data_IF_833869983608
#
_entry.id   IF_833869983608
#
_cell.length_a   1.000
_cell.length_b   1.000
_cell.length_c   1.000
_cell.angle_alpha   90.00
_cell.angle_beta   90.00
_cell.angle_gamma   90.00
#
_symmetry.space_group_name_H-M   'P 1'
#
loop_
_entity.id
_entity.type
_entity.pdbx_description
1 polymer ?
#
# COMPACT_ATOMS: atom_id res chain seq x y z
N UNK A 1 -14.52 21.68 25.92
CA UNK A 1 -13.44 20.99 26.22
C UNK A 1 -13.04 19.42 25.82
N UNK A 2 -13.53 19.24 24.79
CA UNK A 2 -13.17 18.07 24.18
C UNK A 2 -12.48 18.14 22.76
N UNK A 3 -11.20 17.80 22.93
CA UNK A 3 -10.55 17.74 21.65
C UNK A 3 -8.92 17.00 21.90
N UNK A 4 -8.72 17.34 22.96
CA UNK A 4 -6.98 17.09 23.63
C UNK A 4 -7.12 15.18 23.90
N UNK A 5 -8.27 14.48 25.09
CA UNK A 5 -7.88 13.53 25.18
C UNK A 5 -8.21 12.00 23.87
N UNK A 6 -9.05 12.44 23.05
CA UNK A 6 -8.64 11.30 22.16
C UNK A 6 -7.58 11.41 21.38
N UNK A 7 -6.83 12.73 21.15
CA UNK A 7 -5.77 12.61 20.59
C UNK A 7 -4.41 12.12 21.37
N UNK A 8 -4.83 12.06 22.78
CA UNK A 8 -3.34 11.39 23.83
C UNK A 8 -3.74 10.23 23.63
N UNK A 9 -5.22 9.68 23.65
CA UNK A 9 -5.54 8.31 23.63
C UNK A 9 -5.05 7.54 21.74
N UNK A 10 -4.85 8.41 20.56
CA UNK A 10 -4.36 8.00 19.44
C UNK A 10 -3.00 8.33 19.60
N UNK A 11 -2.30 8.91 20.14
CA UNK A 11 -0.52 9.45 20.02
C UNK A 11 -0.18 7.90 21.33
N UNK A 12 -0.74 7.53 22.20
CA UNK A 12 -0.62 6.89 23.56
C UNK A 12 -1.10 5.53 22.83
N UNK A 13 -1.80 5.14 21.66
CA UNK A 13 -1.82 4.18 20.96
C UNK A 13 -0.30 3.81 20.23
N UNK A 14 -0.20 4.84 19.51
CA UNK A 14 0.91 4.89 18.75
C UNK A 14 2.26 4.93 19.21
N UNK A 15 2.40 5.91 20.80
CA UNK A 15 3.86 5.93 21.45
C UNK A 15 3.55 4.45 22.11
N UNK A 16 2.41 3.62 22.41
CA UNK A 16 2.54 2.24 22.59
C UNK A 16 3.17 1.03 21.71
N UNK A 17 3.24 1.45 20.24
CA UNK A 17 3.26 0.74 19.26
C UNK A 17 4.64 1.36 19.02
N UNK A 18 5.22 2.15 18.60
CA UNK A 18 6.68 2.88 18.87
C UNK A 18 7.38 1.87 20.12
N UNK A 19 6.97 2.29 21.46
CA UNK A 19 7.49 1.42 22.30
C UNK A 19 7.41 0.30 22.48
N UNK A 20 6.35 -0.57 21.90
CA UNK A 20 6.49 -1.73 21.76
C UNK A 20 7.46 -2.24 20.75
N UNK A 21 7.48 -1.72 19.37
CA UNK A 21 8.91 -2.13 18.48
C UNK A 21 10.12 -1.90 19.43
N UNK A 22 9.96 -1.02 20.14
CA UNK A 22 11.78 -1.04 20.76
C UNK A 22 11.76 -1.72 22.06
N UNK A 23 10.73 -2.05 23.22
CA UNK A 23 10.25 -2.78 24.02
C UNK A 23 10.64 -4.22 23.78
N UNK A 24 10.24 -4.60 22.69
CA UNK A 24 10.27 -6.29 21.98
C UNK A 24 11.14 -6.60 21.65
N UNK A 25 12.47 -5.92 21.65
CA UNK A 25 13.89 -6.23 21.20
C UNK A 25 14.18 -7.40 22.15
N UNK A 26 14.58 -8.73 21.29
CA UNK A 26 15.04 -9.73 22.07
C UNK A 26 16.77 -9.74 21.93
N UNK A 27 17.18 -9.07 21.28
CA UNK A 27 18.81 -8.76 21.00
C UNK A 27 19.12 -7.16 20.25
N UNK A 28 20.13 -6.38 20.44
CA UNK A 28 20.57 -5.55 19.70
C UNK A 28 20.37 -5.98 18.66
N UNK A 29 20.70 -6.39 17.59
CA UNK A 29 20.83 -7.28 16.44
C UNK A 29 19.89 -6.77 15.69
N UNK A 30 18.83 -7.66 16.50
CA UNK A 30 17.00 -7.39 16.46
C UNK A 30 16.47 -5.99 16.49
N UNK A 31 17.32 -4.80 16.97
CA UNK A 31 16.77 -3.42 16.85
C UNK A 31 17.11 -2.97 15.63
N UNK A 32 18.57 -3.36 15.53
CA UNK A 32 18.82 -2.77 14.42
C UNK A 32 18.54 -2.82 13.12
N UNK A 33 18.08 -3.79 13.13
CA UNK A 33 17.34 -4.59 11.82
C UNK A 33 15.77 -4.14 11.79
N UNK A 34 14.82 -3.60 12.83
CA UNK A 34 13.47 -3.09 12.88
C UNK A 34 13.92 -1.44 12.31
N UNK A 35 15.22 -0.80 13.55
CA UNK A 35 15.41 0.51 12.58
C UNK A 35 15.93 0.48 11.13
N UNK A 36 16.30 -0.39 10.52
CA UNK A 36 16.90 -0.48 9.21
C UNK A 36 15.54 -0.75 8.22
N UNK A 37 14.98 -1.15 8.34
CA UNK A 37 13.40 -1.24 7.50
C UNK A 37 12.51 -0.15 7.91
N UNK A 38 12.58 0.45 9.22
CA UNK A 38 11.74 1.68 9.60
C UNK A 38 12.46 2.94 8.24
N UNK A 39 14.35 3.16 8.41
CA UNK A 39 14.63 3.85 8.02
C UNK A 39 14.28 3.93 6.46
N UNK A 40 14.52 2.53 5.87
CA UNK A 40 13.77 2.26 4.60
C UNK A 40 12.09 3.22 4.17
N UNK A 41 11.16 2.71 5.23
CA UNK A 41 10.46 3.26 5.08
C UNK A 41 10.52 4.71 5.21
N UNK A 42 10.87 5.59 5.78
CA UNK A 42 11.07 6.82 5.68
C UNK A 42 11.83 7.53 4.55
N UNK A 43 12.81 6.61 4.32
CA UNK A 43 13.11 7.20 2.67
C UNK A 43 12.27 7.33 1.73
N UNK A 44 11.19 6.38 2.05
CA UNK A 44 9.81 6.18 0.49
C UNK A 44 9.29 7.97 1.11
N UNK A 45 9.03 8.65 2.41
CA UNK A 45 8.68 9.89 2.26
C UNK A 45 9.37 10.84 1.56
N UNK A 46 10.52 10.93 1.07
CA UNK A 46 11.38 11.35 0.04
C UNK A 46 11.00 12.32 -1.07
N UNK A 47 10.66 11.13 -1.93
CA UNK A 47 10.00 11.50 -2.97
C UNK A 47 8.86 11.89 -2.47
N UNK A 48 7.94 11.44 -1.91
CA UNK A 48 6.94 12.14 -1.82
C UNK A 48 6.83 13.77 -1.51
N UNK A 49 7.45 13.82 -0.73
CA UNK A 49 8.02 15.38 -0.45
C UNK A 49 8.57 16.33 -1.61
N UNK A 50 9.26 15.76 -2.19
CA UNK A 50 9.81 16.40 -3.34
C UNK A 50 9.12 16.92 -4.12
N UNK A 51 8.04 15.95 -4.53
CA UNK A 51 7.10 15.84 -5.59
C UNK A 51 6.13 16.87 -5.18
N UNK A 52 5.77 16.75 -3.90
CA UNK A 52 4.78 18.07 -3.12
C UNK A 52 5.53 19.43 -3.72
N UNK A 53 6.55 19.32 -3.00
CA UNK A 53 7.32 20.91 -2.84
C UNK A 53 8.00 21.63 -4.71
N UNK A 54 7.77 20.29 -5.29
CA UNK A 54 8.36 20.51 -6.99
C UNK A 54 6.55 21.41 -7.54
N UNK A 55 6.06 20.47 -7.23
CA UNK A 55 4.40 20.82 -7.88
C UNK A 55 4.05 22.15 -7.78
N UNK A 56 4.12 22.82 -6.10
CA UNK A 56 3.84 23.85 -5.82
C UNK A 56 4.67 24.77 -6.10
N UNK A 57 5.84 24.66 -6.73
CA UNK A 57 6.86 25.59 -7.03
C UNK A 57 7.40 24.96 -8.50
N UNK A 58 6.78 24.74 -9.28
CA UNK A 58 6.84 24.18 -10.92
C UNK A 58 7.84 25.43 -11.84
N UNK A 59 7.12 26.75 -11.48
CA UNK A 59 7.73 27.13 -12.71
C UNK A 59 9.46 27.67 -12.19
N UNK A 60 9.67 27.90 -10.55
CA UNK A 60 11.14 28.20 -9.99
C UNK A 60 11.95 26.64 -10.60
N UNK A 61 11.46 25.37 -10.02
CA UNK A 61 12.31 24.46 -10.41
C UNK A 61 12.74 23.88 -11.86
N UNK A 62 11.58 24.52 -12.88
CA UNK A 62 11.56 23.94 -14.25
C UNK A 62 12.73 25.13 -14.86
N UNK A 63 12.58 26.40 -14.61
CA UNK A 63 13.92 27.45 -15.17
C UNK A 63 15.46 26.66 -14.79
N UNK A 64 15.25 26.13 -13.14
CA UNK A 64 16.81 25.73 -12.77
C UNK A 64 16.99 24.50 -13.26
N UNK A 65 15.84 23.69 -13.32
CA UNK A 65 16.24 22.25 -13.68
C UNK A 65 16.63 21.86 -15.47
N UNK A 66 15.60 22.90 -16.19
CA UNK A 66 15.98 22.97 -18.01
C UNK A 66 17.83 23.13 -18.26
N UNK A 67 18.19 23.69 -17.54
CA UNK A 67 19.37 24.29 -17.55
C UNK A 67 20.50 23.32 -17.51
N UNK A 68 20.16 22.33 -16.84
CA UNK A 68 20.88 21.27 -16.18
C UNK A 68 20.12 19.89 -17.17
N UNK A 69 19.37 19.81 -17.24
CA UNK A 69 18.77 18.43 -17.33
C UNK A 69 17.44 18.09 -18.82
N UNK A 70 18.35 18.27 -19.94
CA UNK A 70 17.24 17.69 -21.31
C UNK A 70 16.04 17.29 -21.15
N UNK A 71 16.07 16.29 -20.15
CA UNK A 71 14.55 15.89 -19.87
C UNK A 71 13.69 16.58 -19.85
N UNK A 72 13.60 18.11 -19.12
CA UNK A 72 13.03 18.78 -18.85
C UNK A 72 12.51 19.92 -20.16
N UNK A 73 13.25 19.58 -20.73
CA UNK A 73 13.17 20.59 -22.51
C UNK A 73 11.71 19.79 -23.29
N UNK A 74 11.53 18.83 -22.78
CA UNK A 74 10.53 17.82 -23.87
C UNK A 74 9.07 18.15 -23.54
N UNK A 75 8.81 18.76 -24.83
CA UNK A 75 7.16 19.55 -24.61
C UNK A 75 6.27 18.37 -24.66
N UNK A 76 6.34 17.07 -25.01
CA UNK A 76 5.63 16.30 -24.85
C UNK A 76 4.94 15.61 -23.20
N UNK A 77 6.33 16.11 -22.14
CA UNK A 77 5.85 15.39 -20.88
C UNK A 77 6.06 16.64 -19.47
N UNK A 78 5.20 16.28 -18.99
CA UNK A 78 5.06 17.46 -18.04
C UNK A 78 6.88 17.54 -17.04
N UNK A 79 7.29 18.55 -16.69
CA UNK A 79 8.14 18.79 -15.82
C UNK A 79 8.10 17.80 -14.77
N UNK A 80 6.63 18.09 -13.93
CA UNK A 80 6.01 17.17 -12.37
C UNK A 80 6.40 16.11 -13.15
N UNK A 81 5.65 15.14 -14.28
CA UNK A 81 6.03 13.77 -14.58
C UNK A 81 7.64 13.38 -14.72
N UNK A 82 8.36 14.32 -15.33
CA UNK A 82 9.66 13.68 -15.73
C UNK A 82 10.51 13.66 -14.33
N UNK A 83 10.03 14.75 -13.46
CA UNK A 83 10.64 14.62 -12.03
C UNK A 83 10.40 13.12 -11.16
N UNK A 84 8.91 12.77 -11.25
CA UNK A 84 8.78 11.88 -10.19
C UNK A 84 8.57 10.50 -10.59
N UNK A 85 8.56 10.43 -11.96
CA UNK A 85 8.91 9.02 -12.35
C UNK A 85 10.00 8.40 -12.14
N UNK A 86 11.27 9.64 -12.57
CA UNK A 86 12.73 9.47 -12.48
C UNK A 86 13.06 9.13 -10.64
N UNK A 87 12.29 9.35 -9.70
CA UNK A 87 12.30 9.30 -8.58
C UNK A 87 11.65 7.94 -8.10
N UNK A 88 10.42 7.47 -8.59
CA UNK A 88 10.22 6.34 -8.54
C UNK A 88 11.16 5.04 -9.27
N UNK A 89 11.44 5.43 -10.28
CA UNK A 89 11.86 4.48 -10.70
C UNK A 89 13.57 4.51 -10.39
N UNK A 90 14.17 5.35 -9.36
CA UNK A 90 15.83 5.47 -8.62
C UNK A 90 15.31 4.51 -7.64
N UNK A 91 13.92 4.38 -6.98
CA UNK A 91 13.76 3.94 -5.65
C UNK A 91 13.35 2.37 -5.95
N UNK A 92 12.94 2.06 -7.13
CA UNK A 92 12.20 0.79 -8.07
C UNK A 92 13.97 0.04 -8.21
N UNK A 93 14.69 0.83 -8.58
CA UNK A 93 15.86 0.07 -9.15
C UNK A 93 16.67 -0.16 -7.56
N UNK A 94 16.95 0.45 -7.16
CA UNK A 94 17.59 0.80 -5.86
C UNK A 94 16.95 -0.28 -4.87
N UNK A 95 15.61 -0.74 -4.69
CA UNK A 95 15.52 -2.17 -3.88
C UNK A 95 15.49 -3.24 -4.63
N UNK A 96 15.07 -3.42 -6.46
CA UNK A 96 15.73 -4.46 -7.22
C UNK A 96 17.20 -4.73 -6.56
N UNK A 97 18.18 -4.18 -6.72
CA UNK A 97 19.50 -4.39 -6.14
C UNK A 97 19.40 -4.58 -4.45
N UNK A 98 18.93 -4.41 -3.66
CA UNK A 98 18.60 -4.61 -2.32
C UNK A 98 18.30 -5.87 -2.56
N UNK A 99 17.11 -6.51 -3.29
CA UNK A 99 16.57 -7.36 -3.56
C UNK A 99 17.48 -8.36 -4.15
N UNK A 100 18.15 -8.42 -5.05
CA UNK A 100 19.36 -9.04 -5.56
C UNK A 100 20.46 -9.25 -4.22
N UNK A 101 20.60 -8.55 -3.66
CA UNK A 101 21.66 -8.73 -2.40
C UNK A 101 21.04 -9.23 -1.29
N UNK A 102 19.61 -9.56 -0.82
CA UNK A 102 18.92 -10.44 -0.40
C UNK A 102 18.84 -11.67 -0.76
N UNK A 103 18.86 -12.18 -1.72
CA UNK A 103 18.88 -13.13 -2.52
C UNK A 103 20.56 -14.27 -2.13
N UNK A 104 21.42 -13.01 -2.43
CA UNK A 104 23.04 -13.64 -1.94
C UNK A 104 22.81 -14.26 -0.17
N UNK A 105 21.51 -13.84 0.25
CA UNK A 105 21.84 -14.79 1.76
C UNK A 105 21.02 -16.10 1.72
N UNK A 106 20.82 -16.58 0.51
CA UNK A 106 20.66 -17.83 0.39
C UNK A 106 21.53 -18.92 -0.25
N UNK A 107 22.53 -18.35 -0.12
CA UNK A 107 23.74 -18.97 -0.72
C UNK A 107 25.29 -18.73 0.50
N UNK A 108 25.49 -19.84 1.38
CA UNK A 108 26.21 -20.08 2.57
C UNK A 108 27.58 -19.16 2.71
N UNK A 109 28.04 -19.00 1.29
CA UNK A 109 29.69 -18.52 1.22
C UNK A 109 29.11 -16.91 0.88
N UNK A 110 27.87 -16.46 0.49
CA UNK A 110 27.96 -15.00 0.12
C UNK A 110 26.87 -14.26 1.32
N UNK A 111 26.43 -14.85 2.28
CA UNK A 111 25.64 -14.79 3.34
C UNK A 111 26.18 -13.28 3.96
N UNK A 112 27.43 -13.25 4.19
CA UNK A 112 28.27 -12.03 4.78
C UNK A 112 28.22 -10.78 4.14
N UNK A 113 28.01 -11.03 2.63
CA UNK A 113 28.11 -9.64 1.92
C UNK A 113 26.22 -9.18 1.88
N UNK A 114 25.39 -9.77 2.15
CA UNK A 114 24.58 -9.79 2.24
C UNK A 114 23.78 -8.63 3.40
N UNK A 115 24.77 -9.16 4.90
CA UNK A 115 24.19 -8.84 5.82
C UNK A 115 24.87 -7.41 6.20
N UNK A 116 26.08 -7.45 5.64
CA UNK A 116 26.88 -6.04 5.38
C UNK A 116 25.69 -5.01 4.25
N UNK A 117 25.59 -5.52 3.54
CA UNK A 117 24.73 -4.47 2.62
C UNK A 117 23.33 -4.05 3.22
N UNK A 118 22.91 -4.77 3.42
CA UNK A 118 21.71 -4.41 4.90
C UNK A 118 22.28 -4.14 6.03
N UNK A 119 22.53 -3.84 6.58
CA UNK A 119 23.09 -3.60 8.07
C UNK A 119 24.06 -2.71 8.03
N UNK A 120 25.23 -2.32 7.39
CA UNK A 120 26.48 -2.02 7.67
C UNK A 120 26.34 -0.94 7.18
N UNK A 121 25.36 -0.04 6.00
CA UNK A 121 25.73 0.73 5.17
C UNK A 121 24.83 1.85 4.95
N UNK A 122 24.06 2.27 6.62
CA UNK A 122 23.21 3.03 6.13
C UNK A 122 23.71 4.55 5.93
N UNK A 123 24.46 5.15 6.31
CA UNK A 123 25.26 6.10 5.97
C UNK A 123 25.53 6.16 4.13
N UNK A 124 25.78 5.48 3.58
CA UNK A 124 26.25 5.49 2.31
C UNK A 124 24.86 5.36 1.43
N UNK A 125 23.66 4.78 1.69
CA UNK A 125 22.60 4.07 1.33
C UNK A 125 21.77 5.69 1.09
N UNK A 126 21.57 6.66 1.66
CA UNK A 126 21.15 8.17 0.89
C UNK A 126 22.14 8.85 -0.23
N UNK A 127 23.21 9.08 0.14
CA UNK A 127 24.31 9.24 -1.06
C UNK A 127 24.38 8.53 -2.07
N UNK A 128 24.20 7.00 -2.10
CA UNK A 128 23.98 6.05 -2.94
C UNK A 128 22.36 6.35 -4.28
N UNK A 129 21.63 6.55 -3.10
CA UNK A 129 19.90 6.71 -3.66
C UNK A 129 20.41 8.12 -4.72
N UNK A 130 20.36 8.95 -3.80
CA UNK A 130 21.10 10.62 -4.55
C UNK A 130 21.49 10.24 -5.96
N UNK A 131 22.95 9.45 -5.99
CA UNK A 131 23.70 9.68 -6.52
C UNK A 131 23.05 8.47 -8.09
N UNK A 132 21.82 7.54 -7.42
CA UNK A 132 21.68 6.99 -8.74
C UNK A 132 20.03 8.03 -9.27
N UNK A 133 19.49 8.90 -8.58
CA UNK A 133 18.51 9.60 -9.00
C UNK A 133 19.24 11.19 -10.39
N UNK A 134 20.44 11.17 -9.77
CA UNK A 134 21.22 11.86 -10.39
C UNK A 134 21.37 11.57 -12.09
N UNK A 135 21.60 9.88 -11.92
CA UNK A 135 21.96 9.06 -13.32
C UNK A 135 20.48 8.43 -13.93
N UNK A 136 19.72 8.99 -13.33
CA UNK A 136 18.21 8.05 -13.90
C UNK A 136 17.99 9.75 -14.84
N UNK A 137 18.62 11.10 -15.01
CA UNK A 137 18.34 12.04 -15.91
C UNK A 137 19.29 11.59 -16.74
N UNK A 138 19.86 10.63 -17.49
CA UNK A 138 20.41 10.28 -18.46
C UNK A 138 19.14 9.67 -19.26
N UNK A 139 18.43 9.10 -18.73
CA UNK A 139 17.47 8.30 -19.60
C UNK A 139 16.22 9.15 -19.99
N UNK A 140 15.92 9.29 -21.73
CA UNK A 140 15.29 9.45 -22.21
C UNK A 140 13.32 9.43 -21.36
N UNK A 141 12.97 11.05 -21.70
CA UNK A 141 10.80 10.47 -20.86
C UNK A 141 10.96 9.32 -21.69
N UNK A 142 10.68 9.00 -23.12
CA UNK A 142 10.09 7.99 -23.52
C UNK A 142 10.57 6.73 -23.05
N UNK A 143 11.69 6.21 -22.55
CA UNK A 143 12.05 5.16 -22.01
C UNK A 143 11.04 4.94 -20.36
N UNK A 144 11.36 6.13 -19.72
CA UNK A 144 10.42 6.08 -18.56
C UNK A 144 9.05 5.84 -18.26
N UNK A 145 8.35 6.61 -19.37
CA UNK A 145 7.16 6.21 -20.15
C UNK A 145 6.59 4.76 -20.10
N UNK A 146 7.98 3.95 -20.78
CA UNK A 146 7.15 2.40 -20.61
C UNK A 146 7.20 1.92 -19.64
N UNK A 147 8.27 2.37 -18.39
CA UNK A 147 8.33 1.87 -16.91
C UNK A 147 7.15 1.92 -16.14
N UNK A 148 6.26 3.33 -16.74
CA UNK A 148 5.14 4.01 -16.13
C UNK A 148 4.28 2.73 -16.14
N UNK A 149 3.78 1.88 -17.09
CA UNK A 149 2.68 0.76 -17.56
C UNK A 149 3.55 -0.05 -16.75
N UNK A 150 4.76 -0.40 -16.54
CA UNK A 150 4.77 -1.75 -15.42
C UNK A 150 4.66 -0.90 -13.69
N UNK A 151 4.81 -0.04 -13.37
CA UNK A 151 4.24 0.89 -12.42
C UNK A 151 2.89 0.67 -11.89
N UNK A 152 1.95 1.05 -12.90
CA UNK A 152 0.45 1.13 -12.70
C UNK A 152 0.62 -0.37 -12.37
N UNK A 153 1.14 -1.53 -12.97
CA UNK A 153 0.30 -2.63 -12.95
C UNK A 153 1.46 -3.41 -11.56
N UNK A 154 2.38 -3.09 -10.95
CA UNK A 154 2.83 -3.49 -9.85
C UNK A 154 2.29 -2.62 -8.47
N UNK A 155 2.06 -1.48 -8.84
CA UNK A 155 1.16 -0.40 -7.79
C UNK A 155 -0.43 -1.18 -7.65
N UNK A 156 -0.94 -1.92 -9.01
CA UNK A 156 -2.31 -2.15 -8.20
C UNK A 156 -1.83 -3.62 -7.55
N UNK A 157 -0.99 -4.59 -8.23
CA UNK A 157 -0.63 -5.78 -7.03
C UNK A 157 -0.66 -5.34 -5.94
N UNK A 158 0.46 -4.43 -5.20
CA UNK A 158 0.36 -3.68 -3.85
C UNK A 158 -0.89 -2.86 -3.13
N UNK A 159 -1.54 -2.56 -3.92
CA UNK A 159 -2.82 -1.83 -3.41
C UNK A 159 -3.47 -3.71 -3.26
N UNK A 160 -4.24 -4.14 -3.54
CA UNK A 160 -4.31 -5.70 -3.62
C UNK A 160 -4.06 -6.14 -2.03
N UNK A 161 -2.61 -5.92 -2.20
CA UNK A 161 -1.64 -7.04 -0.86
C UNK A 161 -2.17 -5.40 0.18
N UNK A 162 -1.96 -4.63 0.25
CA UNK A 162 -2.65 -3.72 0.86
C UNK A 162 -3.89 -3.74 1.89
N UNK A 163 -4.77 -3.87 0.94
CA UNK A 163 -6.19 -4.28 1.00
C UNK A 163 -6.13 -5.18 2.20
N UNK A 164 -5.97 -6.46 2.07
CA UNK A 164 -5.64 -7.82 3.14
C UNK A 164 -4.52 -7.13 4.38
N UNK A 165 -3.76 -6.45 4.28
CA UNK A 165 -2.98 -6.17 5.43
C UNK A 165 -4.25 -5.05 6.41
N UNK A 166 -4.83 -4.49 5.57
CA UNK A 166 -6.14 -3.54 6.38
C UNK A 166 -6.92 -4.62 6.84
N UNK A 167 -7.75 -5.32 6.03
CA UNK A 167 -8.80 -6.03 6.40
C UNK A 167 -8.11 -7.09 7.90
N UNK A 168 -6.77 -7.62 7.54
CA UNK A 168 -6.49 -8.57 8.70
C UNK A 168 -6.09 -7.50 9.80
N UNK A 169 -6.18 -5.82 9.88
CA UNK A 169 -5.34 -5.10 11.05
C UNK A 169 -7.05 -5.19 11.77
N UNK A 170 -8.07 -5.00 10.74
CA UNK A 170 -9.52 -4.72 11.61
C UNK A 170 -9.81 -6.32 12.21
N UNK A 171 -9.57 -7.11 11.16
CA UNK A 171 -10.00 -8.56 12.38
C UNK A 171 -9.44 -8.40 13.74
N UNK A 172 -8.05 -8.35 14.03
CA UNK A 172 -7.08 -8.27 15.16
C UNK A 172 -7.51 -7.16 15.89
N UNK A 173 -8.15 -5.85 15.02
CA UNK A 173 -8.73 -5.16 16.06
C UNK A 173 -9.88 -4.99 16.53
N UNK A 174 -10.93 -6.43 15.95
CA UNK A 174 -12.00 -6.56 16.00
C UNK A 174 -12.08 -7.50 17.63
N UNK A 175 -10.95 -8.22 17.36
CA UNK A 175 -11.63 -8.90 18.42
C UNK A 175 -11.00 -8.44 19.90
N UNK A 176 -10.20 -7.73 20.15
CA UNK A 176 -9.89 -7.00 21.21
C UNK A 176 -11.14 -6.10 22.06
N UNK A 177 -12.16 -5.98 20.85
CA UNK A 177 -12.93 -4.83 20.79
C UNK A 177 -14.78 -5.83 20.90
N UNK A 178 -14.87 -7.02 21.41
CA UNK A 178 -15.78 -7.69 21.43
C UNK A 178 -16.18 -7.53 23.14
N UNK A 179 -15.17 -7.36 23.55
CA UNK A 179 -14.64 -7.45 25.56
C UNK A 179 -15.07 -6.10 25.70
N UNK A 180 -14.61 -4.73 24.71
CA UNK A 180 -15.06 -3.19 24.88
C UNK A 180 -16.92 -3.18 25.55
N UNK A 181 -16.14 -1.55 26.07
CA UNK A 181 -17.20 -0.90 27.25
C UNK A 181 -18.50 -0.51 25.93
N UNK A 182 -19.42 -0.55 26.23
CA UNK A 182 -20.86 -0.45 25.29
C UNK A 182 -20.91 0.91 24.25
N UNK A 183 -20.39 1.67 25.40
CA UNK A 183 -19.75 3.35 24.15
C UNK A 183 -19.17 2.88 23.09
N UNK A 184 -17.35 1.88 23.54
CA UNK A 184 -17.08 2.04 21.83
C UNK A 184 -17.59 1.32 20.97
N UNK A 185 -18.32 0.08 21.39
CA UNK A 185 -18.88 -0.73 20.37
C UNK A 185 -20.09 -0.12 19.67
N UNK A 186 -20.57 0.87 20.33
CA UNK A 186 -21.75 2.08 19.59
C UNK A 186 -20.52 2.93 18.76
N UNK A 187 -19.40 2.89 18.87
CA UNK A 187 -19.25 4.11 18.12
C UNK A 187 -18.38 3.56 16.62
N UNK A 188 -18.14 2.08 16.79
CA UNK A 188 -17.95 1.00 15.90
C UNK A 188 -18.55 0.74 15.41
N UNK A 189 -20.16 0.66 15.50
CA UNK A 189 -21.38 0.29 14.59
C UNK A 189 -21.69 1.67 13.84
N UNK A 190 -21.82 2.94 14.39
CA UNK A 190 -21.43 4.07 13.37
C UNK A 190 -20.06 4.46 13.03
N UNK A 191 -18.89 3.73 12.93
CA UNK A 191 -18.04 3.83 11.60
C UNK A 191 -18.51 3.01 11.08
N UNK A 192 -18.92 1.95 10.72
CA UNK A 192 -18.99 0.59 9.86
C UNK A 192 -19.85 1.22 9.09
N UNK A 193 -21.31 1.89 9.56
CA UNK A 193 -22.50 2.40 8.64
C UNK A 193 -22.09 3.42 7.40
N UNK A 194 -20.94 4.40 8.60
CA UNK A 194 -20.31 5.77 8.06
C UNK A 194 -19.32 5.17 6.56
N UNK A 195 -18.49 4.18 6.65
CA UNK A 195 -17.55 3.24 6.05
C UNK A 195 -18.29 2.73 5.23
N UNK A 196 -19.43 2.17 5.39
CA UNK A 196 -20.42 1.57 3.84
C UNK A 196 -20.88 2.97 2.97
N UNK A 197 -21.81 3.70 3.96
CA UNK A 197 -21.92 4.81 3.33
C UNK A 197 -21.03 5.38 2.52
N UNK A 198 -20.03 5.73 2.56
CA UNK A 198 -19.26 6.23 2.04
C UNK A 198 -18.31 5.74 1.18
N UNK A 199 -18.48 4.30 0.98
CA UNK A 199 -17.81 3.73 0.09
C UNK A 199 -19.28 2.99 -1.43
N UNK A 200 -20.17 3.60 -0.86
CA UNK A 200 -21.70 3.45 -1.31
C UNK A 200 -21.14 4.75 -2.69
N UNK A 201 -21.42 5.77 -2.07
CA UNK A 201 -21.51 7.03 -2.40
C UNK A 201 -20.06 7.30 -3.30
N UNK A 202 -19.34 6.66 -3.03
CA UNK A 202 -18.04 6.53 -3.87
C UNK A 202 -18.29 5.83 -5.38
N UNK A 203 -18.69 5.14 -4.96
CA UNK A 203 -19.16 4.04 -6.72
C UNK A 203 -20.24 4.73 -7.29
N UNK A 204 -21.12 5.56 -6.51
CA UNK A 204 -22.29 5.91 -6.93
C UNK A 204 -22.04 7.47 -8.00
N UNK A 205 -20.86 7.90 -7.37
CA UNK A 205 -20.53 9.19 -8.10
C UNK A 205 -19.80 8.99 -9.58
N UNK A 206 -18.68 7.98 -9.35
CA UNK A 206 -18.07 7.15 -10.12
C UNK A 206 -19.14 6.64 -11.30
N UNK A 207 -20.10 6.16 -10.57
CA UNK A 207 -21.11 5.88 -12.02
C UNK A 207 -22.12 6.93 -12.72
N UNK A 208 -22.61 7.94 -11.94
CA UNK A 208 -23.16 9.32 -12.05
C UNK A 208 -22.19 9.90 -13.23
N UNK A 209 -21.02 9.97 -13.11
CA UNK A 209 -19.84 10.93 -13.62
C UNK A 209 -19.30 10.21 -15.23
N UNK A 210 -19.12 8.74 -15.13
CA UNK A 210 -19.11 8.27 -16.24
C UNK A 210 -19.20 8.47 -17.63
N UNK A 211 -18.40 8.77 -18.48
CA UNK A 211 -19.45 8.72 -19.66
C UNK A 211 -18.95 7.70 -20.38
N UNK A 212 -18.02 6.75 -20.33
CA UNK A 212 -17.39 5.33 -20.37
C UNK A 212 -18.71 4.49 -20.25
N UNK A 213 -19.48 3.75 -21.00
CA UNK A 213 -20.33 2.65 -20.71
C UNK A 213 -19.57 1.21 -19.86
N UNK A 214 -18.61 0.82 -20.49
CA UNK A 214 -17.36 -0.09 -20.08
C UNK A 214 -17.20 0.00 -18.52
N UNK A 215 -16.55 1.13 -18.03
CA UNK A 215 -16.71 2.01 -17.22
C UNK A 215 -17.69 1.50 -15.98
N UNK A 216 -19.02 1.93 -16.54
CA UNK A 216 -20.01 1.85 -15.82
C UNK A 216 -20.91 0.56 -15.27
N UNK A 217 -20.29 -0.66 -16.52
CA UNK A 217 -20.58 -1.79 -16.27
C UNK A 217 -19.11 -2.75 -15.36
N UNK A 218 -18.40 -2.41 -15.12
CA UNK A 218 -17.13 -2.74 -14.55
C UNK A 218 -17.93 -2.32 -13.25
N UNK A 219 -17.76 -1.00 -12.99
CA UNK A 219 -18.35 -0.32 -11.53
C UNK A 219 -19.66 -0.74 -10.99
N UNK A 220 -20.53 -1.84 -11.77
CA UNK A 220 -22.11 -1.88 -11.15
C UNK A 220 -21.31 -3.60 -10.75
N UNK A 221 -20.50 -4.35 -11.68
CA UNK A 221 -20.03 -5.46 -11.18
C UNK A 221 -19.51 -5.21 -9.71
N UNK A 222 -18.57 -4.79 -9.71
CA UNK A 222 -17.91 -4.22 -8.46
C UNK A 222 -18.22 -3.94 -7.30
N UNK A 223 -19.67 -3.27 -7.49
CA UNK A 223 -20.73 -2.74 -6.61
C UNK A 223 -21.31 -3.96 -6.29
N UNK A 224 -21.94 -4.89 -6.98
CA UNK A 224 -22.42 -6.05 -6.69
C UNK A 224 -21.44 -6.82 -6.18
N UNK A 225 -20.14 -7.34 -6.13
CA UNK A 225 -19.04 -8.42 -5.80
C UNK A 225 -19.33 -7.56 -4.36
N UNK A 226 -19.33 -6.51 -4.33
CA UNK A 226 -19.06 -6.02 -2.73
C UNK A 226 -20.11 -6.06 -1.71
N UNK A 227 -21.12 -5.66 -2.58
CA UNK A 227 -22.63 -5.86 -1.95
C UNK A 227 -22.76 -7.35 -1.46
N UNK A 228 -22.46 -8.56 -2.06
CA UNK A 228 -22.85 -10.06 -1.76
C UNK A 228 -21.68 -10.21 -0.62
N UNK A 229 -20.22 -9.27 -0.42
CA UNK A 229 -19.24 -9.93 0.17
C UNK A 229 -19.74 -9.19 1.47
N UNK A 230 -20.42 -7.97 1.61
CA UNK A 230 -21.00 -7.51 3.35
C UNK A 230 -22.15 -8.31 3.49
N UNK A 231 -23.02 -8.58 2.36
CA UNK A 231 -23.86 -9.29 3.12
C UNK A 231 -23.60 -10.84 3.70
N UNK A 232 -23.08 -11.84 3.17
CA UNK A 232 -22.18 -12.65 3.70
C UNK A 232 -21.59 -12.64 4.78
N UNK A 233 -20.97 -11.59 5.05
CA UNK A 233 -19.81 -11.39 6.39
C UNK A 233 -20.87 -10.87 7.53
N UNK A 234 -22.12 -10.48 6.80
CA UNK A 234 -23.00 -10.50 8.35
C UNK A 234 -24.10 -11.65 8.75
N UNK A 235 -24.33 -12.35 7.65
CA UNK A 235 -24.58 -13.93 7.90
C UNK A 235 -24.17 -14.75 8.52
N UNK A 236 -22.37 -14.34 8.24
CA UNK A 236 -21.67 -15.45 8.91
C UNK A 236 -21.62 -15.60 10.04
N UNK A 237 -22.07 -16.47 11.03
CA UNK A 237 -21.32 -16.27 12.22
C UNK A 237 -20.31 -16.52 13.52
N UNK A 238 -19.35 -16.60 12.41
CA UNK A 238 -17.79 -16.30 12.58
C UNK A 238 -17.26 -15.18 11.90
N UNK A 239 -17.56 -14.44 11.48
CA UNK A 239 -16.86 -13.33 10.69
C UNK A 239 -17.30 -11.88 11.22
N UNK A 240 -16.45 -10.40 10.76
CA UNK A 240 -16.75 -9.58 11.31
C UNK A 240 -16.83 -8.96 10.08
N UNK A 241 -18.26 -7.94 9.90
CA UNK A 241 -17.86 -7.42 8.65
C UNK A 241 -17.42 -5.81 8.74
N UNK A 242 -16.55 -5.43 9.95
CA UNK A 242 -16.16 -4.23 9.95
C UNK A 242 -14.46 -4.85 8.64
N UNK A 243 -14.14 -5.62 8.62
CA UNK A 243 -12.75 -5.78 7.78
C UNK A 243 -13.05 -5.59 6.17
N UNK A 244 -14.30 -6.31 6.12
CA UNK A 244 -15.10 -6.14 4.75
C UNK A 244 -15.55 -4.35 4.17
N UNK A 245 -15.90 -3.89 5.33
CA UNK A 245 -16.14 -2.72 5.09
C UNK A 245 -15.21 -1.26 5.22
N UNK A 246 -13.96 -1.81 5.38
CA UNK A 246 -12.68 -0.85 5.53
C UNK A 246 -12.43 -1.12 4.27
N UNK A 247 -12.07 -2.80 3.72
CA UNK A 247 -11.90 -2.99 2.57
C UNK A 247 -12.65 -2.29 1.17
N UNK A 248 -13.39 -2.37 1.62
CA UNK A 248 -14.85 -1.57 0.32
C UNK A 248 -14.46 -0.26 0.50
N UNK A 249 -14.19 0.44 1.11
CA UNK A 249 -14.39 1.80 1.28
C UNK A 249 -12.84 2.32 0.83
N UNK A 250 -11.67 1.63 0.93
CA UNK A 250 -10.15 2.34 0.43
C UNK A 250 -10.53 1.31 -1.36
N UNK A 251 -10.94 0.44 -1.76
CA UNK A 251 -11.67 0.31 -3.14
C UNK A 251 -12.21 0.81 -3.50
N UNK A 252 -13.32 1.84 -2.70
CA UNK A 252 -14.31 2.60 -3.79
C UNK A 252 -13.41 3.90 -4.02
N UNK A 253 -12.61 4.37 -2.96
CA UNK A 253 -11.52 5.39 -3.05
C UNK A 253 -10.74 5.60 -3.70
N UNK A 254 -10.27 4.58 -4.52
CA UNK A 254 -9.45 4.19 -5.28
C UNK A 254 -9.85 4.08 -6.33
N UNK A 255 -11.28 3.17 -6.78
CA UNK A 255 -12.16 3.63 -7.79
C UNK A 255 -12.88 5.07 -7.96
N UNK A 256 -12.74 5.71 -7.61
CA UNK A 256 -12.70 7.44 -7.66
C UNK A 256 -11.48 8.26 -8.11
N UNK A 257 -10.86 7.89 -7.60
CA UNK A 257 -9.41 8.21 -7.76
C UNK A 257 -9.05 7.56 -9.41
N UNK A 258 -9.47 6.48 -9.59
CA UNK A 258 -8.56 6.19 -10.93
C UNK A 258 -9.65 6.49 -12.06
N UNK A 259 -10.93 7.09 -11.54
CA UNK A 259 -12.08 7.38 -12.20
C UNK A 259 -11.56 9.09 -12.95
N UNK A 260 -11.18 9.76 -12.04
CA UNK A 260 -10.77 11.10 -11.95
C UNK A 260 -9.52 11.46 -13.02
N UNK A 261 -8.84 10.21 -13.39
CA UNK A 261 -7.72 10.31 -14.57
C UNK A 261 -8.29 10.42 -15.84
N UNK A 262 -9.82 9.66 -16.27
CA UNK A 262 -10.63 9.15 -17.40
C UNK A 262 -10.60 9.76 -18.46
N UNK A 263 -10.82 11.18 -17.91
CA UNK A 263 -11.26 12.08 -19.08
C UNK A 263 -10.92 13.82 -19.17
N UNK A 264 -9.33 13.80 -19.41
CA UNK A 264 -8.95 15.17 -19.95
C UNK A 264 -7.93 14.89 -21.09
N UNK A 265 -8.15 15.16 -22.24
CA UNK A 265 -8.01 15.48 -23.52
C UNK A 265 -7.26 16.88 -23.59
N UNK A 266 -7.88 17.51 -22.11
CA UNK A 266 -7.19 19.01 -21.89
C UNK A 266 -7.42 18.95 -20.59
N UNK A 267 -6.10 18.84 -19.55
CA UNK A 267 -5.74 19.07 -17.99
C UNK A 267 -7.47 19.27 -17.48
N UNK A 268 -8.19 18.81 -17.12
CA UNK A 268 -9.89 19.09 -16.82
C UNK A 268 -10.02 17.91 -16.33
N UNK A 269 -9.99 17.71 -14.90
CA UNK A 269 -10.32 16.55 -13.67
C UNK A 269 -11.68 16.66 -13.64
N UNK A 270 -12.13 15.36 -14.24
CA UNK A 270 -13.96 14.77 -13.83
C UNK A 270 -13.94 15.09 -12.65
N UNK A 271 -13.60 15.22 -11.99
CA UNK A 271 -14.03 15.72 -10.45
C UNK A 271 -12.74 17.11 -10.04
N UNK A 272 -13.62 17.97 -9.48
CA UNK A 272 -12.99 19.44 -9.15
C UNK A 272 -10.92 18.55 -8.64
N UNK A 273 -10.00 19.64 -8.95
CA UNK A 273 -8.79 19.72 -8.52
C UNK A 273 -8.67 19.13 -7.07
N UNK A 274 -9.59 19.71 -5.96
CA UNK A 274 -9.36 19.50 -4.66
C UNK A 274 -9.78 18.16 -4.27
N UNK A 275 -10.78 17.42 -4.95
CA UNK A 275 -11.56 16.23 -4.54
C UNK A 275 -10.27 15.09 -4.96
N UNK A 276 -9.47 15.33 -5.70
CA UNK A 276 -8.49 14.47 -6.85
C UNK A 276 -7.28 14.68 -5.58
N UNK A 277 -7.02 15.84 -4.98
CA UNK A 277 -6.02 15.61 -3.80
C UNK A 277 -6.43 14.99 -3.13
N UNK A 278 -7.59 15.13 -2.18
CA UNK A 278 -7.69 14.29 -1.26
C UNK A 278 -8.18 13.15 -1.00
N UNK A 279 -8.30 12.59 -2.08
CA UNK A 279 -8.31 11.54 -2.34
C UNK A 279 -7.02 10.51 -2.84
N UNK A 280 -6.25 11.38 -3.49
CA UNK A 280 -4.35 10.71 -3.07
C UNK A 280 -3.95 10.77 -1.86
N UNK A 281 -3.90 11.52 -1.53
CA UNK A 281 -3.97 12.03 0.50
C UNK A 281 -4.11 10.69 1.04
N UNK A 282 -5.20 10.39 1.08
CA UNK A 282 -6.05 9.70 1.59
C UNK A 282 -5.08 8.27 1.44
N UNK A 283 -5.16 7.87 0.21
CA UNK A 283 -4.67 6.49 -0.44
C UNK A 283 -3.26 6.61 -0.16
N UNK A 284 -2.55 8.02 -0.27
CA UNK A 284 -0.89 7.83 0.18
C UNK A 284 -0.72 7.59 1.76
N UNK A 285 -1.49 8.42 2.93
CA UNK A 285 -1.43 7.76 3.78
C UNK A 285 -1.77 6.50 4.19
N UNK A 286 -2.78 5.64 3.59
CA UNK A 286 -3.46 4.52 3.94
C UNK A 286 -2.13 3.47 3.58
N UNK A 287 -1.27 3.71 2.15
CA UNK A 287 -0.02 2.71 1.97
C UNK A 287 0.64 3.38 2.69
N UNK A 288 1.39 4.03 3.42
CA UNK A 288 2.13 4.66 4.32
C UNK A 288 2.04 4.03 5.51
N UNK A 289 0.87 4.05 6.36
CA UNK A 289 0.85 3.07 7.62
C UNK A 289 0.79 1.80 6.83
N UNK A 290 0.20 1.08 5.87
CA UNK A 290 0.52 -0.12 5.54
C UNK A 290 1.40 -0.81 5.53
N UNK A 291 2.37 -0.24 4.88
CA UNK A 291 4.10 -0.14 4.81
C UNK A 291 4.78 -0.36 6.07
N UNK A 292 4.29 0.55 6.91
CA UNK A 292 5.00 0.72 8.25
C UNK A 292 4.73 -0.18 9.23
N UNK A 293 3.06 -1.00 9.36
CA UNK A 293 2.43 -2.16 9.41
C UNK A 293 2.98 -3.51 9.36
N UNK A 294 2.87 -3.24 7.86
CA UNK A 294 3.99 -4.63 7.33
C UNK A 294 5.47 -4.59 7.79
N UNK A 295 5.74 -3.96 7.85
CA UNK A 295 7.73 -3.36 8.44
C UNK A 295 7.21 -3.78 10.01
N UNK A 296 6.40 -3.30 10.97
CA UNK A 296 6.38 -3.42 12.00
C UNK A 296 5.66 -4.90 12.70
N UNK A 297 4.83 -5.73 12.50
CA UNK A 297 4.59 -6.26 12.68
C UNK A 297 4.78 -7.54 11.75
N UNK A 298 5.93 -7.74 10.94
CA UNK A 298 5.95 -9.03 10.36
C UNK A 298 4.54 -9.84 9.98
N UNK A 299 3.67 -9.42 9.26
CA UNK A 299 2.50 -9.88 9.04
C UNK A 299 2.56 -11.11 8.35
N UNK A 300 2.63 -12.42 8.46
CA UNK A 300 2.54 -13.41 7.59
C UNK A 300 1.21 -13.22 7.09
N UNK A 301 0.61 -13.12 5.71
CA UNK A 301 -0.06 -13.39 5.35
C UNK A 301 -1.42 -14.88 5.23
N UNK A 302 -0.42 -15.33 6.51
CA UNK A 302 -0.68 -17.18 6.89
C UNK A 302 -2.11 -17.01 7.23
N UNK A 303 -2.44 -16.31 8.37
CA UNK A 303 -3.65 -16.84 8.55
C UNK A 303 -5.12 -16.80 7.64
N UNK A 304 -4.64 -16.11 6.55
CA UNK A 304 -6.10 -15.91 5.89
C UNK A 304 -6.16 -16.85 4.48
N UNK A 305 -5.19 -17.49 4.46
CA UNK A 305 -4.90 -19.00 3.54
C UNK A 305 -5.39 -19.79 4.45
N UNK A 306 -5.16 -19.94 5.77
CA UNK A 306 -5.70 -21.71 6.58
C UNK A 306 -6.96 -21.20 7.11
N UNK A 307 -7.81 -19.96 6.68
CA UNK A 307 -8.89 -19.75 7.76
C UNK A 307 -8.82 -19.68 9.13
N UNK A 308 -9.43 -18.98 9.58
CA UNK A 308 -9.44 -18.44 11.52
C UNK A 308 -9.84 -20.22 12.22
N UNK A 309 -8.65 -21.01 11.94
CA UNK A 309 -8.52 -22.39 12.23
C UNK A 309 -8.01 -22.13 13.90
N UNK A 310 -8.61 -21.76 14.70
CA UNK A 310 -8.12 -22.28 16.12
C UNK A 310 -7.25 -20.46 16.85
N UNK A 311 -8.35 -20.19 17.49
CA UNK A 311 -7.96 -19.13 18.67
C UNK A 311 -6.77 -19.13 19.27
N UNK A 312 -5.54 -19.82 19.33
CA UNK A 312 -4.76 -20.12 20.04
C UNK A 312 -3.56 -19.98 19.35
N UNK A 313 -3.26 -19.91 18.27
CA UNK A 313 -2.30 -19.76 17.42
C UNK A 313 -1.76 -18.23 17.79
N UNK A 314 -1.26 -18.08 18.72
CA UNK A 314 -0.27 -16.65 19.05
C UNK A 314 0.29 -16.17 18.49
N UNK A 315 0.46 -14.97 18.28
CA UNK A 315 0.88 -14.05 17.13
C UNK A 315 2.13 -14.25 17.25
N UNK A 316 2.50 -14.68 18.66
CA UNK A 316 4.26 -14.71 18.94
C UNK A 316 4.77 -16.12 17.95
N UNK A 317 4.23 -16.74 17.49
CA UNK A 317 4.63 -17.46 16.24
C UNK A 317 4.99 -17.02 14.84
N UNK A 318 4.39 -15.91 14.69
CA UNK A 318 4.90 -14.90 13.40
C UNK A 318 6.14 -14.38 13.34
N UNK A 319 6.09 -13.92 14.91
CA UNK A 319 7.51 -12.96 15.00
C UNK A 319 8.76 -13.87 15.30
N UNK A 320 9.41 -14.07 13.97
CA UNK A 320 10.72 -15.30 13.77
C UNK A 320 11.33 -14.02 14.69
N UNK A 321 11.96 -14.53 15.79
CA UNK A 321 13.24 -14.34 16.63
C UNK A 321 14.39 -14.69 16.46
N UNK A 322 14.44 -15.71 15.08
CA UNK A 322 15.07 -16.74 14.47
C UNK A 322 16.10 -15.75 13.64
N UNK A 323 15.53 -14.70 13.22
CA UNK A 323 16.72 -13.68 12.48
C UNK A 323 17.90 -13.16 12.93
N UNK A 324 18.14 -13.87 14.06
CA UNK A 324 19.62 -13.65 14.52
C UNK A 324 20.44 -14.71 14.93
N UNK A 325 19.91 -15.81 15.40
CA UNK A 325 20.36 -17.05 15.56
C UNK A 325 20.84 -17.98 14.80
N UNK A 326 20.48 -18.13 13.56
CA UNK A 326 21.14 -19.14 12.41
C UNK A 326 20.52 -18.31 11.05
N UNK A 327 21.27 -17.92 10.35
CA UNK A 327 21.47 -17.50 9.00
C UNK A 327 20.82 -19.12 8.20
N UNK A 328 20.99 -19.95 8.41
CA UNK A 328 20.57 -21.37 7.85
C UNK A 328 19.30 -21.57 7.80
N UNK A 329 18.35 -20.97 8.73
CA UNK A 329 17.38 -20.65 9.13
C UNK A 329 16.22 -20.38 8.00
N UNK A 330 15.65 -21.11 7.20
CA UNK A 330 14.45 -21.00 5.89
C UNK A 330 13.85 -19.76 6.36
N UNK A 331 13.45 -19.50 7.36
CA UNK A 331 12.84 -18.32 7.80
C UNK A 331 13.18 -16.94 7.83
N UNK A 332 14.35 -16.99 7.71
CA UNK A 332 14.97 -15.71 7.80
C UNK A 332 15.63 -14.53 6.45
N UNK A 333 15.98 -15.75 5.68
CA UNK A 333 16.01 -14.90 3.78
C UNK A 333 14.60 -14.77 3.49
N UNK A 334 13.41 -15.27 4.18
CA UNK A 334 12.10 -14.85 3.51
C UNK A 334 11.28 -13.62 3.79
N UNK A 335 12.16 -12.82 4.88
CA UNK A 335 11.22 -11.39 5.38
C UNK A 335 12.24 -10.37 4.46
N UNK A 336 13.41 -10.93 4.17
CA UNK A 336 14.75 -9.45 3.40
C UNK A 336 14.06 -9.34 1.83
N UNK A 337 14.07 -10.25 1.17
CA UNK A 337 13.15 -10.12 -0.26
C UNK A 337 12.26 -9.52 -0.57
N UNK A 338 10.69 -10.22 0.04
CA UNK A 338 9.48 -10.11 0.54
C UNK A 338 9.32 -8.35 0.96
N UNK A 339 10.10 -7.80 1.83
CA UNK A 339 10.26 -6.39 2.17
C UNK A 339 10.80 -5.54 1.09
N UNK A 340 11.58 -6.10 0.74
CA UNK A 340 12.22 -5.17 -0.49
C UNK A 340 10.79 -5.33 -1.55
N UNK A 341 10.47 -6.22 -2.00
CA UNK A 341 9.25 -6.68 -3.16
C UNK A 341 8.22 -5.69 -3.15
N UNK A 342 7.51 -5.66 -1.52
CA UNK A 342 6.48 -4.98 -0.87
C UNK A 342 6.99 -3.19 -0.94
N UNK A 343 8.23 -2.99 -0.67
CA UNK A 343 9.13 -1.72 -1.13
C UNK A 343 8.67 -0.79 -2.71
N UNK A 344 9.04 -1.56 -3.46
CA UNK A 344 9.47 -1.88 -4.87
C UNK A 344 7.29 -1.69 -5.31
N UNK A 345 6.51 -2.31 -4.96
CA UNK A 345 5.45 -1.86 -4.82
C UNK A 345 4.38 -0.82 -4.39
N UNK A 346 5.02 -0.37 -3.59
CA UNK A 346 4.28 0.41 -2.39
C UNK A 346 4.72 1.83 -3.09
N UNK A 347 6.40 2.03 -3.41
CA UNK A 347 7.15 3.15 -4.47
C UNK A 347 5.99 3.52 -6.21
N UNK A 348 5.75 2.53 -6.59
CA UNK A 348 4.96 2.34 -8.02
C UNK A 348 3.41 2.45 -7.52
N UNK A 349 2.93 2.28 -6.51
CA UNK A 349 1.83 2.47 -5.87
C UNK A 349 1.28 4.36 -6.46
N UNK A 350 2.17 4.30 -4.81
CA UNK A 350 2.62 6.33 -4.66
C UNK A 350 3.05 6.80 -6.08
N UNK A 351 3.80 6.23 -6.92
CA UNK A 351 3.41 6.86 -8.36
C UNK A 351 2.09 7.07 -9.07
N UNK A 352 1.22 5.93 -8.63
CA UNK A 352 0.30 6.02 -9.38
C UNK A 352 -0.85 6.85 -8.78
N UNK A 353 -0.04 7.74 -7.82
CA UNK A 353 -1.09 8.13 -6.85
C UNK A 353 -0.67 10.11 -7.08
N UNK A 354 0.97 10.17 -7.84
CA UNK A 354 1.61 11.32 -7.77
C UNK A 354 1.95 11.73 -9.47
N UNK A 355 1.87 10.58 -10.58
CA UNK A 355 2.07 10.57 -11.48
C UNK A 355 0.98 10.56 -12.56
N UNK A 356 0.70 11.95 -12.96
CA UNK A 356 -0.34 11.69 -14.22
C UNK A 356 0.06 10.84 -15.29
N UNK A 357 -0.76 9.71 -15.84
CA UNK A 357 -0.86 9.14 -16.57
C UNK A 357 -0.24 9.83 -17.87
N UNK A 358 0.24 9.51 -19.04
CA UNK A 358 0.90 10.28 -20.19
C UNK A 358 0.15 9.99 -21.10
N UNK A 359 -0.95 9.08 -21.68
CA UNK A 359 -1.18 8.04 -22.86
C UNK A 359 -2.95 8.15 -22.03
N UNK A 360 -3.81 8.34 -22.96
CA UNK A 360 -5.44 8.10 -22.88
C UNK A 360 -5.54 5.90 -22.73
N UNK A 361 -4.22 5.69 -23.15
CA UNK A 361 -4.15 3.98 -22.82
C UNK A 361 -4.45 3.88 -21.31
N UNK A 362 -3.01 4.07 -21.19
CA UNK A 362 -2.92 4.16 -19.48
C UNK A 362 -3.71 4.49 -18.45
N UNK A 363 -4.06 5.61 -18.68
CA UNK A 363 -5.78 6.05 -18.18
C UNK A 363 -6.69 4.76 -17.97
N UNK A 364 -6.68 3.81 -18.95
CA UNK A 364 -8.03 3.07 -19.11
C UNK A 364 -7.30 1.84 -18.49
N UNK A 365 -6.03 1.51 -18.76
CA UNK A 365 -5.37 0.24 -17.88
C UNK A 365 -5.27 0.42 -16.40
N UNK A 366 -4.92 1.74 -16.15
CA UNK A 366 -4.97 1.85 -14.54
C UNK A 366 -6.24 1.31 -14.07
N UNK A 367 -7.24 1.74 -14.59
CA UNK A 367 -8.71 2.05 -13.89
C UNK A 367 -9.17 0.57 -14.10
N UNK A 368 -8.49 -0.26 -15.76
CA UNK A 368 -9.13 -1.57 -15.50
C UNK A 368 -8.77 -2.70 -14.55
N UNK A 369 -7.17 -2.36 -13.98
CA UNK A 369 -6.25 -3.51 -13.19
C UNK A 369 -6.56 -3.04 -11.57
N UNK A 370 -6.84 -1.52 -11.55
CA UNK A 370 -7.89 -1.69 -10.11
C UNK A 370 -9.12 -2.03 -10.18
N UNK A 371 -10.39 -2.26 -11.06
CA UNK A 371 -11.68 -2.72 -11.06
C UNK A 371 -11.40 -4.49 -11.02
N UNK A 372 -10.78 -4.68 -11.68
CA UNK A 372 -10.59 -6.04 -11.59
C UNK A 372 -10.07 -6.67 -10.27
N UNK A 373 -9.20 -5.86 -10.08
CA UNK A 373 -8.21 -6.68 -8.52
C UNK A 373 -9.14 -6.42 -7.77
N UNK A 374 -10.23 -5.09 -7.42
CA UNK A 374 -11.43 -5.05 -6.61
C UNK A 374 -12.08 -6.03 -6.87
N UNK A 375 -12.49 -6.75 -7.96
CA UNK A 375 -13.31 -7.74 -8.07
C UNK A 375 -12.42 -9.40 -7.67
N UNK A 376 -11.68 -9.55 -7.89
CA UNK A 376 -10.98 -10.37 -7.37
C UNK A 376 -10.71 -10.32 -6.03
N UNK A 377 -10.18 -9.23 -5.01
CA UNK A 377 -10.90 -9.20 -3.90
C UNK A 377 -11.77 -9.32 -3.09
N UNK A 378 -12.80 -8.81 -3.50
CA UNK A 378 -14.28 -9.30 -3.18
C UNK A 378 -14.40 -10.55 -2.99
N UNK A 379 -14.37 -10.84 -4.58
CA UNK A 379 -14.64 -12.43 -4.20
C UNK A 379 -13.53 -13.38 -3.93
N UNK A 380 -12.37 -13.32 -3.59
CA UNK A 380 -11.18 -13.73 -2.52
C UNK A 380 -12.18 -13.56 -0.91
N UNK A 381 -11.93 -12.52 -0.76
CA UNK A 381 -13.04 -12.20 0.70
C UNK A 381 -14.14 -13.05 1.00
N UNK A 382 -15.87 -12.75 -0.22
CA UNK A 382 -16.56 -13.60 -0.01
C UNK A 382 -15.94 -15.05 0.22
N UNK A 383 -15.38 -16.13 -0.83
CA UNK A 383 -14.73 -17.31 -0.88
C UNK A 383 -14.43 -17.13 0.78
N UNK A 384 -13.73 -16.09 1.48
CA UNK A 384 -13.63 -16.79 2.96
C UNK A 384 -14.40 -17.17 3.99
N UNK A 385 -15.54 -15.96 3.52
CA UNK A 385 -16.83 -16.08 4.46
C UNK A 385 -17.85 -17.49 4.03
N UNK A 386 -17.95 -17.76 2.55
CA UNK A 386 -18.75 -18.76 2.66
C UNK A 386 -18.07 -20.19 2.60
N UNK A 387 -16.62 -20.07 2.25
CA UNK A 387 -16.30 -21.82 2.43
C UNK A 387 -16.18 -22.05 3.49
N UNK A 388 -16.52 -21.58 4.93
CA UNK A 388 -16.38 -22.53 6.13
C UNK A 388 -18.09 -22.95 6.05
N UNK A 389 -18.71 -21.92 5.67
CA UNK A 389 -20.35 -22.31 5.75
C UNK A 389 -20.98 -23.15 4.89
N UNK A 390 -19.93 -23.67 3.76
CA UNK A 390 -20.15 -24.59 3.08
C UNK A 390 -19.27 -25.95 2.80
N UNK A 391 -18.51 -25.70 3.93
CA UNK A 391 -17.08 -26.79 4.19
C UNK A 391 -18.10 -27.52 5.48
N UNK A 392 -18.80 -27.04 6.12
CA UNK A 392 -19.34 -27.27 7.42
C UNK A 392 -20.20 -28.72 6.84
N UNK A 393 -21.06 -28.43 5.82
CA UNK A 393 -21.65 -29.56 5.06
C UNK A 393 -20.80 -30.41 4.50
N UNK A 394 -19.41 -30.46 4.65
CA UNK A 394 -18.49 -31.60 3.74
C UNK A 394 -17.67 -31.83 4.29
N UNK A 395 -16.51 -31.15 5.52
CA UNK A 395 -15.72 -31.78 6.09
C UNK A 395 -16.24 -32.15 8.00
N UNK A 396 -15.32 -33.31 7.81
CA UNK A 396 -15.91 -33.81 9.87
C UNK A 396 -17.35 -34.43 9.67
N UNK A 397 -17.41 -35.79 9.09
CA UNK A 397 -17.42 -37.24 9.93
C UNK A 397 -16.57 -37.41 11.01
#
# INVERSE_FOLDING_TARGET
MFGIGAMCGAASGLCCVFSSVFRCCKSASQCGMRFNRIFYIFMLLIPIICNIVFMFNESYFVAKFTSYFKAFSDPNFSPVWALNIRFVFTYFIYHCILLAFSLFALCDSLVGVAKVMHRGLLFIKLPFLAGFLILTFIFPNKALENFQYFAIFLGSVYQFFLCFVLVELAYVGFDGLRDAPKFVRIVLFVLLISFYGLGVACFAFTFLKSESDTVKVLTGILVATWGFTILFSIIAKHSSSMPVCIAFLIYAACTVYSANWNFASTFKHQFNNDCYYAFASILSVFSFLGCFIFTVTEISLIPMFKGTISQNQMFGEMVSTIEDEDPKSSSTSYYYWAFHLVMMGAICFLNNLTVYTTTQQMKLEHWYLNGISGIILGVLLLWTEVFPMCAKDRAFW
#
